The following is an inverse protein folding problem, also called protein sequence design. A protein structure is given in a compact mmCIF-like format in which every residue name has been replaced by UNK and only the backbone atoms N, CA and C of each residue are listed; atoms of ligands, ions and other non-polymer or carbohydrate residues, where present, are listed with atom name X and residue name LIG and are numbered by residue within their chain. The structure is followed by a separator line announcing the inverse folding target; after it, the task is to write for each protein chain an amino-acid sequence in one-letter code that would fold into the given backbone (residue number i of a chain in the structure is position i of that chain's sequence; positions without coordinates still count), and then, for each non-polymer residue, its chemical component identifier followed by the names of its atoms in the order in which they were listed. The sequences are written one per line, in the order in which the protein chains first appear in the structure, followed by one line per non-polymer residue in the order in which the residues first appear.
data_IF_161777171849
#
_entry.id   IF_161777171849
#
_cell.length_a   1.000
_cell.length_b   1.000
_cell.length_c   1.000
_cell.angle_alpha   90.00
_cell.angle_beta   90.00
_cell.angle_gamma   90.00
#
_symmetry.space_group_name_H-M   'P 1'
#
loop_
_entity.id
_entity.type
_entity.pdbx_description
1 polymer ?
#
# COMPACT_ATOMS: atom_id res chain seq x y z
N UNK A 1 25.04 40.27 14.60
CA UNK A 1 25.19 38.87 15.20
C UNK A 1 24.19 38.44 13.95
N UNK A 2 23.96 38.84 12.61
CA UNK A 2 22.52 38.63 11.55
C UNK A 2 23.02 38.48 10.26
N UNK A 3 24.47 38.53 10.17
CA UNK A 3 24.79 37.95 8.74
C UNK A 3 24.92 36.56 8.19
N UNK A 4 25.04 35.71 9.61
CA UNK A 4 25.42 34.30 9.09
C UNK A 4 24.37 33.74 8.77
N UNK A 5 22.82 34.33 8.55
CA UNK A 5 21.68 33.78 8.29
C UNK A 5 21.41 33.81 7.01
N UNK A 6 22.09 34.53 6.17
CA UNK A 6 21.73 34.82 4.71
C UNK A 6 22.38 33.88 3.67
N UNK A 7 23.24 32.93 3.90
CA UNK A 7 23.84 31.77 3.03
C UNK A 7 23.65 30.66 3.17
N UNK A 8 22.69 30.44 3.91
CA UNK A 8 22.01 29.18 3.60
C UNK A 8 20.36 29.39 3.03
N UNK A 9 19.98 30.35 1.88
CA UNK A 9 19.02 30.62 1.62
C UNK A 9 19.31 29.93 0.03
N UNK A 10 20.71 30.37 -0.42
CA UNK A 10 20.94 30.39 -1.91
C UNK A 10 21.50 28.81 -2.05
N UNK A 11 21.03 27.33 -1.19
CA UNK A 11 21.50 26.11 -1.88
C UNK A 11 20.30 25.80 -2.31
N UNK A 12 19.13 25.94 -1.64
CA UNK A 12 18.18 25.52 -2.28
C UNK A 12 17.08 25.42 -3.47
N UNK A 13 17.76 26.20 -4.52
CA UNK A 13 16.98 26.64 -6.10
C UNK A 13 17.94 25.53 -6.91
N UNK A 14 18.69 24.63 -6.65
CA UNK A 14 19.54 24.33 -7.85
C UNK A 14 19.47 23.24 -8.01
N UNK A 15 18.08 22.31 -8.05
CA UNK A 15 18.07 20.67 -8.49
C UNK A 15 16.51 20.67 -9.00
N UNK A 16 16.28 21.23 -10.40
CA UNK A 16 15.34 20.89 -11.23
C UNK A 16 15.60 20.70 -12.32
N UNK A 17 15.77 18.88 -12.27
CA UNK A 17 16.28 18.51 -13.60
C UNK A 17 14.93 18.71 -15.17
N UNK A 18 15.37 19.82 -16.25
CA UNK A 18 14.44 19.62 -17.08
C UNK A 18 13.94 18.08 -17.85
N UNK A 19 12.86 18.42 -17.45
CA UNK A 19 12.48 16.82 -18.22
C UNK A 19 12.28 17.08 -19.97
N UNK A 20 13.12 16.71 -20.83
CA UNK A 20 12.77 17.04 -22.09
C UNK A 20 11.78 15.72 -22.80
N UNK A 21 10.77 16.07 -23.42
CA UNK A 21 9.85 15.71 -23.88
C UNK A 21 10.21 14.69 -25.08
N UNK A 22 10.08 13.24 -24.29
CA UNK A 22 10.29 12.18 -25.06
C UNK A 22 9.08 12.48 -26.28
N UNK A 23 9.79 11.61 -27.20
CA UNK A 23 9.13 11.41 -28.51
C UNK A 23 8.17 10.73 -28.50
N UNK A 24 7.04 10.88 -29.36
CA UNK A 24 6.00 9.92 -29.19
C UNK A 24 6.40 8.80 -30.58
N UNK A 25 6.64 7.74 -29.77
CA UNK A 25 7.05 6.27 -30.42
C UNK A 25 5.87 5.24 -30.41
N UNK A 26 5.50 5.59 -31.74
CA UNK A 26 3.95 4.63 -31.88
C UNK A 26 4.35 2.86 -31.17
N UNK A 27 3.38 2.57 -30.31
CA UNK A 27 3.57 0.99 -29.47
C UNK A 27 4.09 0.08 -30.43
N UNK A 28 5.07 -0.29 -30.01
CA UNK A 28 5.24 -1.57 -30.68
C UNK A 28 4.68 -2.69 -30.51
N UNK A 29 3.92 -3.33 -31.45
CA UNK A 29 3.42 -5.04 -31.54
C UNK A 29 3.77 -5.81 -30.40
N UNK A 30 3.06 -6.20 -29.45
CA UNK A 30 3.27 -6.93 -28.35
C UNK A 30 3.76 -8.08 -29.21
N UNK A 31 5.05 -8.18 -28.96
CA UNK A 31 5.97 -9.87 -29.52
C UNK A 31 5.51 -10.72 -28.46
N UNK A 32 4.82 -11.84 -28.46
CA UNK A 32 4.23 -12.75 -27.54
C UNK A 32 5.93 -13.11 -26.58
N UNK A 33 6.41 -12.39 -25.57
CA UNK A 33 7.23 -12.74 -24.88
C UNK A 33 7.03 -13.66 -23.65
N UNK A 34 8.34 -15.22 -24.45
CA UNK A 34 7.56 -16.14 -23.26
C UNK A 34 8.67 -15.93 -21.86
N UNK A 35 7.78 -15.14 -21.14
CA UNK A 35 8.10 -15.28 -20.00
C UNK A 35 8.63 -15.66 -19.36
N UNK A 36 9.93 -15.99 -19.09
CA UNK A 36 10.90 -16.74 -18.16
C UNK A 36 10.54 -15.90 -16.49
N UNK A 37 9.88 -16.93 -15.48
CA UNK A 37 10.03 -16.34 -14.51
C UNK A 37 10.35 -15.47 -13.61
N UNK A 38 9.76 -13.95 -13.56
CA UNK A 38 10.97 -12.98 -13.17
C UNK A 38 11.80 -13.87 -11.89
N UNK A 39 13.26 -13.39 -11.95
CA UNK A 39 13.84 -14.26 -11.31
C UNK A 39 13.97 -13.34 -9.98
N UNK A 40 13.65 -14.06 -8.70
CA UNK A 40 13.50 -13.54 -7.39
C UNK A 40 14.68 -13.17 -6.90
N UNK A 41 15.10 -11.36 -6.57
CA UNK A 41 15.90 -10.85 -6.31
C UNK A 41 16.43 -11.94 -4.67
N UNK A 42 18.28 -12.08 -4.67
CA UNK A 42 18.51 -13.22 -3.62
C UNK A 42 18.13 -12.31 -1.80
N UNK A 43 18.09 -11.56 -1.75
CA UNK A 43 17.44 -10.70 -0.64
C UNK A 43 15.47 -10.85 -0.28
N UNK A 44 15.38 -10.93 -1.26
CA UNK A 44 13.79 -12.07 -1.45
C UNK A 44 13.19 -13.04 -1.03
N UNK A 45 14.29 -13.91 -0.92
CA UNK A 45 14.34 -15.29 -1.11
C UNK A 45 13.69 -15.85 -0.14
N UNK A 46 12.75 -16.87 0.08
CA UNK A 46 11.62 -16.89 0.77
C UNK A 46 11.29 -18.83 0.90
N UNK A 47 11.89 -19.16 -0.11
CA UNK A 47 11.47 -20.62 -0.89
C UNK A 47 12.05 -21.78 0.05
N UNK A 48 13.14 -21.50 1.57
CA UNK A 48 13.24 -22.57 2.52
C UNK A 48 12.36 -22.03 3.74
N UNK A 49 11.47 -21.20 3.80
CA UNK A 49 10.79 -20.64 5.12
C UNK A 49 9.27 -21.29 4.37
N UNK A 50 9.16 -22.65 5.54
CA UNK A 50 8.16 -23.71 5.32
C UNK A 50 6.89 -22.83 6.16
N UNK A 51 6.72 -22.36 7.09
CA UNK A 51 6.15 -22.40 7.87
C UNK A 51 5.21 -21.08 7.16
N UNK A 52 4.43 -21.05 6.16
CA UNK A 52 3.85 -19.73 5.41
C UNK A 52 2.19 -19.84 6.50
N UNK A 53 2.36 -20.12 6.83
CA UNK A 53 0.64 -20.18 8.14
C UNK A 53 0.76 -18.85 9.04
N UNK A 54 1.65 -19.08 9.37
CA UNK A 54 2.15 -18.34 10.64
C UNK A 54 2.63 -16.94 10.49
N UNK A 55 2.73 -16.51 8.97
CA UNK A 55 2.76 -15.37 7.88
C UNK A 55 1.49 -14.86 8.21
N UNK A 56 0.58 -15.67 7.83
CA UNK A 56 -1.18 -15.12 7.29
C UNK A 56 -1.77 -14.95 8.86
N UNK A 57 -1.01 -15.63 10.09
CA UNK A 57 -1.56 -15.34 11.45
C UNK A 57 -0.85 -14.30 11.99
N UNK A 58 0.27 -13.77 12.01
CA UNK A 58 1.16 -12.40 12.02
C UNK A 58 0.03 -11.60 11.46
N UNK A 59 -0.21 -11.21 9.90
CA UNK A 59 -0.43 -10.42 9.45
C UNK A 59 -2.20 -9.89 9.49
N UNK A 60 -3.24 -10.95 10.18
CA UNK A 60 -4.35 -11.15 10.51
C UNK A 60 -3.75 -10.23 11.81
N UNK A 61 -3.17 -10.32 12.70
CA UNK A 61 -2.86 -9.70 14.52
C UNK A 61 -2.69 -8.68 13.59
N UNK A 62 -1.61 -8.04 12.85
CA UNK A 62 -1.45 -6.18 12.39
C UNK A 62 -2.81 -5.32 12.20
N UNK A 63 -4.27 -6.44 11.57
CA UNK A 63 -5.15 -5.72 11.25
C UNK A 63 -5.69 -5.28 12.61
N UNK A 64 -5.85 -5.97 13.65
CA UNK A 64 -6.56 -6.18 14.77
C UNK A 64 -7.80 -4.87 15.46
N UNK A 65 -6.45 -3.72 15.67
CA UNK A 65 -7.27 -2.49 16.35
C UNK A 65 -7.45 -1.67 14.78
N UNK A 66 -7.91 -2.47 13.80
CA UNK A 66 -8.44 -1.83 12.53
C UNK A 66 -9.87 -2.20 12.66
N UNK A 67 -9.44 -3.23 12.35
CA UNK A 67 -10.61 -4.18 12.80
C UNK A 67 -11.86 -4.15 13.80
N UNK A 68 -11.59 -3.98 14.75
CA UNK A 68 -12.11 -3.39 16.71
C UNK A 68 -12.84 -1.86 16.08
N UNK A 69 -11.98 -1.11 15.59
CA UNK A 69 -12.41 0.47 15.21
C UNK A 69 -13.52 0.24 14.29
N UNK A 70 -13.40 -0.57 13.51
CA UNK A 70 -14.42 -0.90 12.46
C UNK A 70 -15.85 -1.67 13.11
N UNK A 71 -15.44 -2.49 14.02
CA UNK A 71 -16.71 -3.30 14.83
C UNK A 71 -17.64 -2.17 15.44
N UNK A 72 -16.92 -0.95 16.33
CA UNK A 72 -17.50 -0.03 16.69
C UNK A 72 -18.23 1.03 15.64
N UNK A 73 -18.03 1.00 14.62
CA UNK A 73 -18.58 2.01 13.62
C UNK A 73 -20.14 1.19 12.68
N UNK A 74 -19.26 -0.55 13.03
CA UNK A 74 -20.86 -1.04 12.51
C UNK A 74 -21.91 -1.27 13.97
N UNK A 75 -21.52 -1.08 14.65
CA UNK A 75 -21.94 -1.10 16.16
C UNK A 75 -23.13 0.22 16.62
N UNK A 76 -22.31 1.18 16.05
CA UNK A 76 -23.12 2.90 16.30
C UNK A 76 -23.87 3.02 15.20
N UNK A 77 -25.42 3.09 15.67
CA UNK A 77 -26.50 3.30 14.33
C UNK A 77 -26.36 4.96 13.96
N UNK A 78 -25.67 5.99 14.92
CA UNK A 78 -25.74 7.51 14.48
C UNK A 78 -24.07 7.33 13.39
N UNK A 79 -23.64 6.13 13.03
CA UNK A 79 -22.71 6.37 11.53
C UNK A 79 -23.33 5.62 10.28
N UNK A 80 -23.04 7.04 9.00
CA UNK A 80 -23.63 6.25 7.96
C UNK A 80 -23.52 5.54 7.85
N UNK A 81 -24.60 4.42 6.59
CA UNK A 81 -24.08 2.88 6.18
C UNK A 81 -22.84 3.61 5.11
N UNK A 82 -23.07 4.39 4.36
CA UNK A 82 -21.96 4.66 3.38
C UNK A 82 -20.77 4.59 3.99
N UNK A 83 -20.20 5.48 5.02
CA UNK A 83 -19.51 5.38 5.23
C UNK A 83 -18.74 4.31 5.99
N UNK A 84 -19.39 3.37 6.73
CA UNK A 84 -19.18 2.09 7.08
C UNK A 84 -18.55 1.31 5.83
N UNK A 85 -19.63 1.75 4.46
CA UNK A 85 -19.40 0.54 3.39
C UNK A 85 -18.23 0.95 2.53
N UNK A 86 -17.16 2.40 2.82
CA UNK A 86 -16.81 2.93 1.95
C UNK A 86 -15.26 2.16 2.78
N UNK A 87 -14.90 2.15 4.52
CA UNK A 87 -14.50 2.20 5.19
C UNK A 87 -14.02 0.41 5.35
N UNK A 88 -15.12 -0.32 5.37
CA UNK A 88 -15.18 -1.82 5.13
C UNK A 88 -13.93 -2.43 3.57
N UNK A 89 -14.63 -1.64 2.50
CA UNK A 89 -13.70 -1.93 1.71
C UNK A 89 -12.88 -1.30 1.03
N UNK A 90 -12.29 -0.29 1.91
CA UNK A 90 -10.69 -0.13 2.31
C UNK A 90 -10.06 -1.14 2.64
N UNK A 91 -10.65 -1.60 3.74
CA UNK A 91 -10.01 -2.34 4.60
C UNK A 91 -10.16 -3.49 4.47
N UNK A 92 -11.03 -4.10 3.59
CA UNK A 92 -10.92 -5.12 2.44
C UNK A 92 -9.87 -5.82 1.76
N UNK A 93 -9.49 -3.98 1.01
CA UNK A 93 -8.21 -4.15 -0.43
C UNK A 93 -7.35 -4.10 0.73
N UNK A 94 -6.70 -4.08 1.84
CA UNK A 94 -5.66 -4.20 2.50
C UNK A 94 -5.26 -5.46 2.84
N UNK A 95 -6.79 -5.88 3.57
CA UNK A 95 -6.17 -7.00 4.24
C UNK A 95 -6.24 -8.92 2.85
N UNK A 96 -6.99 -8.17 1.98
CA UNK A 96 -7.15 -9.13 0.49
C UNK A 96 -8.29 -9.83 0.32
N UNK A 97 -9.03 -9.23 1.39
CA UNK A 97 -10.68 -9.98 1.79
C UNK A 97 -11.94 -9.50 1.88
N UNK A 98 -12.89 -9.79 1.44
CA UNK A 98 -14.32 -9.20 1.43
C UNK A 98 -14.58 -9.23 2.77
N UNK A 99 -14.94 -7.80 3.59
CA UNK A 99 -15.32 -7.31 4.61
C UNK A 99 -16.63 -7.02 4.82
N UNK A 100 -17.44 -7.32 5.94
CA UNK A 100 -18.43 -7.32 6.12
C UNK A 100 -18.52 -6.61 7.60
N UNK A 101 -19.37 -5.82 8.25
CA UNK A 101 -19.72 -6.18 9.60
C UNK A 101 -19.49 -7.53 10.42
N UNK A 102 -20.03 -8.66 10.26
CA UNK A 102 -20.06 -9.61 10.41
C UNK A 102 -18.78 -10.31 10.22
N UNK A 103 -18.31 -10.25 9.27
CA UNK A 103 -16.75 -11.15 9.08
C UNK A 103 -15.74 -10.24 10.17
N UNK A 104 -16.05 -9.42 10.49
CA UNK A 104 -14.70 -8.50 11.75
C UNK A 104 -15.17 -8.88 12.85
N UNK A 105 -15.59 -10.06 12.96
CA UNK A 105 -16.36 -10.72 14.58
C UNK A 105 -15.19 -12.10 14.28
N UNK A 106 -14.43 -12.24 13.22
CA UNK A 106 -13.47 -13.27 12.89
C UNK A 106 -11.83 -12.98 13.26
N UNK A 107 -11.85 -11.98 13.83
CA UNK A 107 -10.55 -10.94 13.57
C UNK A 107 -10.17 -11.34 15.60
#
# INVERSE_FOLDING_TARGET
MFIARALLLVAVLGGLPVSAPAQQGRPPAAAASTERPAQVPEWRRTDAYVFRSIGDVSRRMQFIPQAMQLRDFCADRSVPDDFVRERLQRFGRMTGREETCTTLLDY
#
